data_IF_879118923225
#
_entry.id   IF_879118923225
#
_cell.length_a   1.000
_cell.length_b   1.000
_cell.length_c   1.000
_cell.angle_alpha   90.00
_cell.angle_beta   90.00
_cell.angle_gamma   90.00
#
_symmetry.space_group_name_H-M   'P 1'
#
loop_
_entity.id
_entity.type
_entity.pdbx_description
1 polymer ?
#
# COMPACT_ATOMS: atom_id res chain seq x y z
N UNK A 1 5.24 37.28 -1.62
CA UNK A 1 3.67 37.04 -2.10
C UNK A 1 3.24 35.94 -3.39
N UNK A 2 4.55 35.81 -4.27
CA UNK A 2 4.59 34.74 -5.58
C UNK A 2 4.30 33.58 -4.65
N UNK A 3 4.54 32.72 -3.51
CA UNK A 3 4.69 31.75 -2.93
C UNK A 3 3.15 31.49 -2.49
N UNK A 4 2.50 32.11 -1.91
CA UNK A 4 1.44 31.86 -1.69
C UNK A 4 0.09 32.12 -2.62
N UNK A 5 0.12 32.54 -3.84
CA UNK A 5 -0.67 32.41 -4.64
C UNK A 5 -0.21 31.22 -5.67
N UNK A 6 0.95 30.53 -5.94
CA UNK A 6 1.45 29.28 -6.50
C UNK A 6 0.98 27.99 -5.35
N UNK A 7 0.88 28.64 -3.72
CA UNK A 7 0.55 27.46 -3.16
C UNK A 7 -1.13 27.15 -3.30
N UNK A 8 -1.65 28.68 -3.00
CA UNK A 8 -3.41 28.53 -3.19
C UNK A 8 -3.78 28.06 -4.27
N UNK A 9 -2.98 28.27 -5.94
CA UNK A 9 -3.11 27.53 -7.23
C UNK A 9 -3.01 26.11 -7.21
N UNK A 10 -2.31 25.76 -6.48
CA UNK A 10 -1.73 24.17 -6.60
C UNK A 10 -2.67 23.60 -5.58
N UNK A 11 -2.97 23.91 -4.72
CA UNK A 11 -4.31 23.38 -3.78
C UNK A 11 -5.59 23.43 -4.42
N UNK A 12 -5.80 24.87 -5.43
CA UNK A 12 -7.35 24.63 -6.43
C UNK A 12 -7.24 23.69 -7.17
N UNK A 13 -5.98 23.79 -7.31
CA UNK A 13 -5.98 22.29 -8.98
C UNK A 13 -5.98 20.98 -8.40
N UNK A 14 -5.44 20.58 -7.38
CA UNK A 14 -5.50 19.04 -6.56
C UNK A 14 -7.09 18.91 -6.23
N UNK A 15 -7.84 20.36 -5.64
CA UNK A 15 -8.95 20.15 -4.94
C UNK A 15 -10.47 19.78 -6.29
N UNK A 16 -9.64 20.47 -7.07
CA UNK A 16 -11.08 21.17 -8.36
C UNK A 16 -11.55 19.34 -8.75
N UNK A 17 -10.75 18.57 -8.76
CA UNK A 17 -11.81 17.10 -9.60
C UNK A 17 -12.55 16.25 -8.15
N UNK A 18 -12.13 16.67 -6.97
CA UNK A 18 -12.84 16.11 -5.83
C UNK A 18 -14.05 16.98 -5.48
N UNK A 19 -14.12 18.28 -6.11
CA UNK A 19 -15.00 19.33 -5.77
C UNK A 19 -16.45 19.10 -7.25
N UNK A 20 -15.79 18.74 -8.17
CA UNK A 20 -16.06 18.27 -9.18
C UNK A 20 -17.03 16.56 -8.81
N UNK A 21 -16.68 15.77 -8.29
CA UNK A 21 -17.41 15.04 -7.91
C UNK A 21 -18.47 15.14 -6.98
N UNK A 22 -18.21 16.02 -6.16
CA UNK A 22 -19.25 16.54 -5.50
C UNK A 22 -20.48 16.64 -6.43
N UNK A 23 -20.41 17.33 -7.00
CA UNK A 23 -21.37 18.36 -7.98
C UNK A 23 -21.83 17.10 -9.14
N UNK A 24 -21.15 16.38 -9.38
CA UNK A 24 -21.95 15.30 -10.61
C UNK A 24 -21.94 14.24 -10.13
N UNK A 25 -22.07 14.25 -8.78
CA UNK A 25 -22.82 13.11 -8.29
C UNK A 25 -24.05 13.35 -8.03
N UNK A 26 -25.29 11.85 -8.38
CA UNK A 26 -25.96 12.34 -8.33
C UNK A 26 -26.81 11.21 -7.28
N UNK A 27 -26.87 12.45 -6.12
CA UNK A 27 -27.11 12.28 -4.67
C UNK A 27 -28.65 11.49 -4.61
N UNK A 28 -29.79 11.52 -5.63
CA UNK A 28 -30.59 11.16 -5.68
C UNK A 28 -31.14 9.73 -5.95
N UNK A 29 -30.10 9.32 -6.83
CA UNK A 29 -29.93 7.69 -7.29
C UNK A 29 -28.39 7.23 -6.98
N UNK A 30 -27.78 7.39 -5.19
CA UNK A 30 -26.79 6.99 -4.95
C UNK A 30 -27.17 5.48 -4.41
N UNK A 31 -27.44 4.65 -5.58
CA UNK A 31 -27.43 3.31 -5.19
C UNK A 31 -26.03 2.32 -5.56
N UNK A 32 -25.70 1.05 -4.46
CA UNK A 32 -25.19 0.59 -4.88
C UNK A 32 -25.32 -1.22 -4.95
N UNK A 33 -25.07 -1.74 -6.35
CA UNK A 33 -24.90 -2.88 -6.62
C UNK A 33 -24.66 -4.00 -5.21
N UNK A 34 -25.13 -4.90 -5.24
CA UNK A 34 -24.55 -5.97 -3.98
C UNK A 34 -22.91 -6.21 -4.76
N UNK A 35 -22.42 -6.72 -5.46
CA UNK A 35 -21.67 -6.20 -6.33
C UNK A 35 -20.39 -5.73 -6.01
N UNK A 36 -20.87 -4.39 -6.01
CA UNK A 36 -19.66 -3.15 -5.33
C UNK A 36 -20.11 -3.20 -3.70
N UNK A 37 -20.64 -3.63 -3.11
CA UNK A 37 -20.55 -4.34 -1.08
C UNK A 37 -19.68 -4.96 -1.42
N UNK A 38 -19.62 -6.32 -1.81
CA UNK A 38 -18.87 -7.40 -2.26
C UNK A 38 -17.20 -7.01 -2.44
N UNK A 39 -17.34 -5.76 -3.37
CA UNK A 39 -15.97 -5.39 -3.62
C UNK A 39 -14.87 -4.64 -2.49
N UNK A 40 -15.88 -3.87 -1.75
CA UNK A 40 -15.58 -3.11 -0.34
C UNK A 40 -15.21 -4.25 0.21
N UNK A 41 -15.58 -5.28 0.68
CA UNK A 41 -15.06 -6.00 1.43
C UNK A 41 -14.42 -7.02 1.12
N UNK A 42 -14.14 -7.18 -0.02
CA UNK A 42 -12.70 -7.98 -0.54
C UNK A 42 -11.39 -7.03 -0.81
N UNK A 43 -11.91 -5.72 -1.23
CA UNK A 43 -10.81 -4.88 -0.60
C UNK A 43 -10.23 -4.13 0.54
N UNK A 44 -11.07 -4.40 1.07
CA UNK A 44 -10.75 -4.21 2.86
C UNK A 44 -10.01 -5.18 3.50
N UNK A 45 -10.60 -6.46 3.53
CA UNK A 45 -10.40 -7.26 3.93
C UNK A 45 -8.83 -8.22 3.83
N UNK A 46 -8.70 -8.41 2.28
CA UNK A 46 -7.95 -8.54 1.54
C UNK A 46 -6.23 -7.72 1.89
N UNK A 47 -6.74 -6.29 1.89
CA UNK A 47 -5.87 -5.01 1.94
C UNK A 47 -5.45 -4.96 3.30
N UNK A 48 -5.92 -5.33 4.79
CA UNK A 48 -5.30 -5.47 5.84
C UNK A 48 -4.93 -7.00 6.18
N UNK A 49 -5.01 -7.60 5.34
CA UNK A 49 -3.80 -8.86 4.95
C UNK A 49 -2.61 -8.61 4.98
N UNK A 50 -2.57 -8.01 3.57
CA UNK A 50 -1.57 -7.38 3.01
C UNK A 50 -0.93 -6.68 3.84
N UNK A 51 -1.41 -5.47 4.44
CA UNK A 51 -0.70 -4.55 5.08
C UNK A 51 -0.50 -5.19 6.30
N UNK A 52 -0.72 -6.07 7.37
CA UNK A 52 -0.10 -7.25 7.85
C UNK A 52 1.01 -8.07 7.54
N UNK A 53 1.13 -8.30 6.36
CA UNK A 53 2.14 -8.95 6.12
C UNK A 53 3.26 -8.24 5.72
N UNK A 54 2.58 -7.13 4.59
CA UNK A 54 3.51 -5.42 4.55
C UNK A 54 4.49 -5.47 6.12
N UNK A 55 3.96 -4.75 7.00
CA UNK A 55 4.26 -4.83 8.60
C UNK A 55 5.42 -5.78 8.96
N UNK A 56 4.91 -7.36 9.09
CA UNK A 56 5.58 -8.33 9.57
C UNK A 56 7.23 -8.16 8.25
N UNK A 57 6.98 -8.38 7.12
CA UNK A 57 7.89 -8.44 6.23
C UNK A 57 8.64 -6.92 6.01
N UNK A 58 8.55 -5.69 6.27
CA UNK A 58 9.13 -4.93 5.61
C UNK A 58 9.34 -3.92 6.58
N UNK A 59 8.79 -4.15 8.17
CA UNK A 59 9.98 -3.60 9.31
C UNK A 59 10.95 -4.57 9.72
N UNK A 60 11.27 -5.68 9.58
CA UNK A 60 12.21 -6.09 9.76
C UNK A 60 13.66 -5.67 8.85
N UNK A 61 13.16 -5.47 7.27
CA UNK A 61 13.92 -5.39 6.20
C UNK A 61 14.96 -4.13 6.62
N UNK A 62 13.22 -3.16 6.67
CA UNK A 62 13.90 -1.77 6.78
C UNK A 62 14.44 -1.82 7.50
N UNK A 63 14.62 -2.01 8.92
CA UNK A 63 15.57 -1.67 10.08
C UNK A 63 16.74 -2.39 9.49
N UNK A 64 16.68 -3.77 9.01
CA UNK A 64 18.09 -4.05 8.63
C UNK A 64 18.76 -3.81 7.71
N UNK A 65 18.32 -2.95 6.56
CA UNK A 65 18.56 -1.74 5.55
C UNK A 65 19.00 -0.93 5.71
N UNK A 66 18.65 -0.08 7.61
CA UNK A 66 19.04 1.35 8.26
C UNK A 66 20.53 0.90 9.00
N UNK A 67 20.72 -0.38 9.17
CA UNK A 67 21.83 -0.63 10.48
C UNK A 67 23.13 -1.44 9.61
N UNK A 68 22.68 -1.62 8.55
CA UNK A 68 23.95 -2.82 7.80
C UNK A 68 24.92 -2.02 6.81
N UNK A 69 26.22 -2.41 7.08
CA UNK A 69 26.59 -1.85 6.20
C UNK A 69 27.36 -2.53 5.43
N UNK A 70 26.85 -4.00 4.41
CA UNK A 70 27.16 -4.98 3.64
C UNK A 70 27.14 -4.49 2.37
N UNK A 71 27.82 -4.95 1.24
CA UNK A 71 27.28 -5.21 -0.16
C UNK A 71 25.63 -5.78 -0.27
N UNK A 72 25.16 -6.45 0.51
CA UNK A 72 24.38 -7.05 0.44
C UNK A 72 22.97 -6.13 0.16
N UNK A 73 23.39 -5.18 1.49
CA UNK A 73 22.10 -3.92 1.63
C UNK A 73 21.82 -3.55 -0.23
N UNK A 74 23.18 -3.24 -0.99
CA UNK A 74 22.54 -2.29 -1.88
C UNK A 74 21.95 -2.96 -3.35
N UNK A 75 22.08 -3.97 -3.12
CA UNK A 75 21.45 -5.07 -3.89
C UNK A 75 19.92 -5.72 -3.58
N UNK A 76 19.75 -5.43 -2.46
CA UNK A 76 18.38 -5.39 -2.00
C UNK A 76 17.77 -4.08 -1.67
N UNK A 77 18.48 -2.43 -1.79
CA UNK A 77 17.83 -1.61 -2.41
C UNK A 77 17.40 -1.75 -3.66
N UNK A 78 18.27 -2.35 -4.51
CA UNK A 78 17.81 -2.30 -5.85
C UNK A 78 16.88 -3.23 -5.77
N UNK A 79 16.60 -4.18 -5.46
CA UNK A 79 15.24 -5.20 -5.36
C UNK A 79 14.23 -4.68 -4.63
N UNK A 80 14.56 -3.96 -3.72
CA UNK A 80 13.21 -3.45 -3.50
C UNK A 80 12.45 -2.01 -4.36
N UNK A 81 13.72 -1.42 -5.06
CA UNK A 81 13.53 -0.27 -6.01
C UNK A 81 12.40 -0.28 -7.29
N UNK A 82 12.86 -1.85 -7.28
CA UNK A 82 12.56 -2.14 -9.19
C UNK A 82 11.23 -2.78 -9.02
N UNK A 83 10.14 -2.71 -8.19
CA UNK A 83 8.70 -2.71 -8.32
C UNK A 83 7.98 -1.49 -8.28
N UNK A 84 8.95 -0.70 -7.61
CA UNK A 84 8.65 0.60 -7.56
C UNK A 84 8.45 1.57 -8.96
N UNK A 85 9.74 1.14 -9.75
CA UNK A 85 10.15 2.02 -11.34
C UNK A 85 8.90 1.15 -12.22
N UNK A 86 8.48 0.00 -11.86
CA UNK A 86 7.92 -1.18 -12.78
C UNK A 86 6.63 -0.31 -12.82
N UNK A 87 5.87 0.08 -13.89
CA UNK A 87 4.86 0.42 -14.56
C UNK A 87 3.75 -0.92 -13.64
N UNK A 88 2.88 -0.10 -13.01
CA UNK A 88 2.15 -1.37 -12.48
C UNK A 88 1.13 -2.48 -13.33
N UNK A 89 1.12 -1.80 -14.21
CA UNK A 89 0.31 -2.90 -15.55
C UNK A 89 1.47 -3.82 -16.23
N UNK A 90 2.71 -3.24 -16.23
CA UNK A 90 3.81 -4.07 -16.66
C UNK A 90 4.51 -5.33 -15.13
N UNK A 91 4.05 -4.64 -14.32
CA UNK A 91 3.84 -5.64 -13.30
C UNK A 91 3.25 -6.70 -12.91
N UNK A 92 1.72 -6.55 -13.32
CA UNK A 92 1.00 -7.49 -13.37
C UNK A 92 1.44 -8.88 -14.33
N UNK A 93 1.68 -8.01 -15.18
CA UNK A 93 2.06 -8.81 -16.62
C UNK A 93 3.48 -9.87 -16.34
N UNK A 94 4.25 -9.26 -15.27
CA UNK A 94 5.24 -10.00 -14.88
C UNK A 94 5.34 -11.11 -13.21
N UNK A 95 4.15 -10.80 -12.58
CA UNK A 95 3.73 -11.52 -11.60
C UNK A 95 2.60 -12.57 -12.58
N UNK A 96 1.86 -12.01 -13.42
CA UNK A 96 1.49 -13.49 -14.24
C UNK A 96 2.31 -14.45 -14.68
N UNK A 97 3.19 -13.71 -15.30
CA UNK A 97 4.12 -14.77 -16.13
C UNK A 97 5.31 -15.73 -15.30
N UNK A 98 5.51 -15.09 -14.15
CA UNK A 98 5.93 -15.86 -12.82
C UNK A 98 5.13 -16.78 -12.26
N UNK A 99 3.92 -16.24 -11.56
CA UNK A 99 3.12 -16.87 -11.15
C UNK A 99 1.90 -17.67 -11.51
N UNK A 100 2.12 -17.75 -12.73
CA UNK A 100 0.90 -18.12 -13.69
C UNK A 100 1.06 -19.64 -13.75
N UNK A 101 -0.29 -20.68 -14.59
CA UNK A 101 -0.16 -22.06 -14.18
C UNK A 101 0.97 -22.48 -15.20
N UNK A 102 1.85 -22.09 -16.29
CA UNK A 102 2.56 -22.12 -16.99
C UNK A 102 4.17 -22.01 -16.60
N UNK A 103 3.81 -20.80 -15.84
CA UNK A 103 5.29 -19.73 -14.83
C UNK A 103 5.81 -20.89 -14.46
N UNK A 104 7.57 -20.65 -14.06
CA UNK A 104 8.33 -21.66 -12.92
C UNK A 104 7.96 -21.52 -11.81
N UNK A 105 7.29 -20.53 -11.09
CA UNK A 105 6.44 -20.52 -9.51
C UNK A 105 5.58 -21.52 -9.62
N UNK A 106 4.49 -20.90 -10.82
CA UNK A 106 3.11 -21.28 -10.90
C UNK A 106 3.10 -22.81 -11.13
N UNK A 107 3.89 -23.20 -12.13
CA UNK A 107 4.19 -24.85 -12.48
C UNK A 107 4.53 -25.64 -11.08
N UNK A 108 5.33 -25.23 -10.65
CA UNK A 108 5.79 -25.96 -9.23
C UNK A 108 4.75 -25.74 -8.02
N UNK A 109 3.64 -24.81 -7.94
CA UNK A 109 2.65 -24.57 -6.91
C UNK A 109 1.33 -25.14 -7.33
N UNK A 110 1.27 -25.81 -8.56
CA UNK A 110 0.24 -26.70 -9.02
C UNK A 110 0.60 -27.94 -8.87
N UNK A 111 1.95 -27.99 -8.58
CA UNK A 111 2.31 -29.65 -8.20
C UNK A 111 1.98 -30.03 -6.58
N UNK A 112 1.26 -29.18 -6.36
CA UNK A 112 1.09 -28.94 -4.94
C UNK A 112 -0.49 -28.77 -4.47
N UNK A 113 -1.33 -28.67 -5.70
CA UNK A 113 -2.54 -28.23 -5.51
C UNK A 113 -2.79 -26.82 -5.57
N UNK A 114 -2.09 -26.12 -5.73
CA UNK A 114 -2.00 -24.24 -5.44
C UNK A 114 -2.15 -23.55 -6.92
N UNK A 115 -3.37 -23.05 -7.02
CA UNK A 115 -3.29 -21.93 -8.15
C UNK A 115 -3.25 -20.47 -7.62
N UNK A 116 -2.40 -19.76 -7.72
CA UNK A 116 -2.09 -18.33 -7.75
C UNK A 116 -3.12 -17.37 -8.11
N UNK A 117 -3.07 -17.07 -9.77
CA UNK A 117 -3.36 -16.10 -10.87
C UNK A 117 -5.04 -16.24 -10.90
N UNK A 118 -5.68 -15.10 -10.73
CA UNK A 118 -6.81 -14.99 -10.46
C UNK A 118 -7.77 -15.67 -9.32
N UNK A 119 -7.37 -15.68 -7.96
CA UNK A 119 -7.30 -16.51 -6.92
C UNK A 119 -7.13 -15.34 -6.00
N UNK A 120 -8.06 -15.99 -4.58
CA UNK A 120 -7.14 -14.90 -3.37
C UNK A 120 -6.01 -14.91 -2.84
N UNK A 121 -4.87 -15.69 -2.95
CA UNK A 121 -3.83 -15.35 -3.05
C UNK A 121 -3.18 -14.69 -4.06
N UNK A 122 -3.56 -14.01 -4.98
CA UNK A 122 -2.83 -13.48 -6.05
C UNK A 122 -2.91 -12.05 -5.50
N UNK A 123 -4.78 -11.81 -4.98
CA UNK A 123 -4.88 -10.31 -4.63
C UNK A 123 -4.19 -9.77 -3.53
N UNK A 124 -3.94 -11.02 -2.88
CA UNK A 124 -2.73 -10.52 -1.44
C UNK A 124 -1.48 -10.06 -1.84
N UNK A 125 -1.06 -11.11 -2.80
CA UNK A 125 0.43 -10.84 -3.24
C UNK A 125 0.28 -9.33 -4.16
N UNK A 126 -0.38 -8.97 -4.79
CA UNK A 126 -0.80 -7.77 -5.79
C UNK A 126 -0.71 -6.32 -4.84
N UNK A 127 -1.16 -6.60 -3.52
CA UNK A 127 -1.41 -5.82 -2.34
C UNK A 127 -0.24 -5.79 -1.56
N UNK A 128 0.82 -7.03 -1.91
CA UNK A 128 2.03 -6.86 -0.72
C UNK A 128 3.40 -6.15 -1.98
N UNK A 129 3.26 -6.55 -3.33
CA UNK A 129 3.96 -6.03 -4.22
C UNK A 129 4.03 -4.62 -4.54
N UNK A 130 2.69 -4.06 -4.20
CA UNK A 130 2.54 -2.71 -4.77
C UNK A 130 2.71 -1.84 -3.09
N UNK A 131 2.40 -2.43 -2.05
CA UNK A 131 2.38 -2.02 -0.17
C UNK A 131 4.01 -2.05 0.38
N UNK A 132 4.34 -3.18 -0.33
CA UNK A 132 5.94 -3.66 0.47
C UNK A 132 6.99 -2.02 0.21
N UNK A 133 7.46 -1.81 -0.64
CA UNK A 133 8.56 -0.93 -1.06
C UNK A 133 8.12 0.03 -0.94
N UNK A 134 6.79 0.67 -0.53
CA UNK A 134 6.74 2.03 -0.50
C UNK A 134 6.53 1.89 0.81
N UNK A 135 5.87 1.04 2.14
CA UNK A 135 6.79 0.75 3.18
C UNK A 135 8.03 0.67 3.83
N UNK A 136 8.47 -0.41 3.04
CA UNK A 136 10.20 -0.26 3.21
C UNK A 136 11.15 1.18 3.13
N UNK A 137 10.74 2.12 2.07
CA UNK A 137 11.35 3.21 2.18
C UNK A 137 10.79 4.20 3.42
N UNK A 138 10.02 4.05 3.16
CA UNK A 138 9.13 5.28 4.30
C UNK A 138 9.58 5.08 5.53
N UNK A 139 9.57 3.42 5.94
CA UNK A 139 9.83 2.82 7.70
C UNK A 139 11.40 2.61 7.77
N UNK A 140 11.71 2.79 6.98
CA UNK A 140 13.79 3.17 6.72
C UNK A 140 13.64 4.90 7.15
N UNK A 141 13.68 5.50 6.48
CA UNK A 141 13.34 7.25 6.95
C UNK A 141 13.17 6.93 8.51
N UNK A 142 12.05 6.67 8.49
CA UNK A 142 11.56 6.72 10.62
C UNK A 142 12.77 5.93 11.10
N UNK A 143 13.28 5.02 10.99
CA UNK A 143 14.42 4.43 11.66
C UNK A 143 15.59 5.02 11.59
N UNK A 144 16.10 5.73 10.55
CA UNK A 144 17.12 6.41 10.41
C UNK A 144 17.06 8.20 10.86
N UNK A 145 16.00 8.67 11.33
CA UNK A 145 15.43 9.06 12.53
C UNK A 145 15.89 9.28 13.81
N UNK A 146 16.35 8.12 14.08
CA UNK A 146 16.63 7.57 15.59
C UNK A 146 18.08 7.56 15.82
N UNK A 147 18.68 8.60 17.04
CA UNK A 147 20.57 8.40 16.87
C UNK A 147 20.74 7.25 17.76
N UNK A 148 21.92 6.42 16.82
CA UNK A 148 22.08 5.20 17.18
C UNK A 148 22.94 5.34 18.41
N UNK A 149 23.24 6.87 19.29
CA UNK A 149 23.59 6.19 20.48
C UNK A 149 22.72 6.16 21.38
N UNK A 150 21.47 6.31 21.28
CA UNK A 150 20.68 5.22 22.09
C UNK A 150 20.49 3.76 22.63
N UNK A 151 20.98 3.17 20.91
CA UNK A 151 20.98 2.06 21.17
C UNK A 151 22.33 1.29 21.71
N UNK A 152 23.71 2.20 21.55
CA UNK A 152 24.62 2.33 21.65
C UNK A 152 24.80 2.18 23.58
N UNK A 153 24.48 3.16 24.10
CA UNK A 153 24.29 3.15 25.27
C UNK A 153 23.74 2.54 25.84
N UNK A 154 22.52 1.76 25.28
CA UNK A 154 21.57 0.64 26.25
C UNK A 154 22.72 -0.75 26.25
N UNK A 155 23.25 -0.83 24.94
CA UNK A 155 24.08 -2.11 25.07
C UNK A 155 25.25 -1.88 26.04
N UNK A 156 25.75 -0.79 26.23
CA UNK A 156 26.62 -0.48 27.12
C UNK A 156 26.29 -0.97 28.72
N UNK A 157 25.20 -0.49 28.78
CA UNK A 157 24.19 -1.45 30.14
C UNK A 157 23.90 -2.84 30.12
N UNK A 158 24.12 -3.55 29.34
CA UNK A 158 23.62 -5.01 29.10
C UNK A 158 22.03 -5.43 28.91
N UNK A 159 21.63 -4.22 28.21
CA UNK A 159 20.44 -4.54 27.04
C UNK A 159 20.62 -5.62 26.06
N UNK A 160 19.96 -6.57 25.99
CA UNK A 160 20.00 -7.04 24.46
C UNK A 160 19.55 -6.36 23.46
N UNK A 161 19.76 -6.43 22.05
CA UNK A 161 19.22 -5.87 21.09
C UNK A 161 17.50 -6.50 20.97
N UNK A 162 17.30 -7.59 21.34
CA UNK A 162 15.65 -7.56 21.15
C UNK A 162 14.80 -6.46 22.28
N UNK A 163 15.44 -6.19 23.13
CA UNK A 163 14.72 -5.12 24.82
C UNK A 163 15.09 -4.08 23.63
N UNK A 164 15.68 -3.41 23.12
CA UNK A 164 16.47 -2.18 22.78
C UNK A 164 15.58 -1.98 21.21
N UNK A 165 15.44 -3.36 20.63
CA UNK A 165 14.31 -3.02 19.57
C UNK A 165 12.83 -2.68 19.70
N UNK A 166 12.05 -3.48 21.04
CA UNK A 166 10.80 -3.29 21.36
C UNK A 166 10.54 -2.20 22.63
N UNK A 167 11.69 -1.88 22.91
CA UNK A 167 11.58 -0.66 24.29
C UNK A 167 12.08 1.01 23.75
N UNK A 168 13.07 0.67 22.90
CA UNK A 168 13.69 1.96 21.96
C UNK A 168 13.27 1.76 20.90
N UNK A 169 13.90 1.34 19.79
CA UNK A 169 13.42 1.38 18.58
C UNK A 169 12.07 1.82 17.82
N UNK A 170 11.19 0.86 18.43
CA UNK A 170 9.66 0.54 18.05
C UNK A 170 8.69 1.93 18.49
N UNK A 171 9.31 1.88 19.66
CA UNK A 171 8.55 3.14 20.64
C UNK A 171 8.90 4.11 19.92
N UNK A 172 10.13 4.78 19.60
CA UNK A 172 10.68 6.21 19.02
C UNK A 172 10.28 6.13 17.31
N UNK A 173 10.09 4.94 16.74
CA UNK A 173 9.81 4.47 15.24
C UNK A 173 8.44 5.05 14.95
N UNK A 174 7.40 5.08 16.01
CA UNK A 174 6.68 4.50 15.74
C UNK A 174 5.01 5.09 14.92
N UNK A 175 5.49 6.16 15.21
CA UNK A 175 4.65 7.32 13.96
C UNK A 175 5.09 7.70 12.99
N UNK A 176 6.25 7.54 12.68
CA UNK A 176 7.09 7.48 11.24
C UNK A 176 6.47 5.95 10.62
N UNK A 177 6.68 4.97 11.34
CA UNK A 177 5.92 3.88 10.74
C UNK A 177 4.58 3.66 10.67
N UNK A 178 3.83 3.92 11.60
CA UNK A 178 2.20 4.26 11.17
C UNK A 178 2.08 5.22 9.93
N UNK A 179 2.91 6.65 9.67
CA UNK A 179 3.04 6.90 8.09
C UNK A 179 3.22 6.20 7.19
N UNK A 180 4.39 5.22 7.16
CA UNK A 180 4.83 4.49 6.01
C UNK A 180 3.43 3.63 5.73
N UNK A 181 2.76 2.77 7.09
CA UNK A 181 1.59 2.21 6.85
C UNK A 181 0.80 2.62 6.46
N UNK A 182 0.23 3.92 6.04
CA UNK A 182 -0.70 4.62 5.49
C UNK A 182 -0.57 4.71 4.13
N UNK A 183 1.05 4.96 3.76
CA UNK A 183 1.11 4.95 2.55
C UNK A 183 0.76 3.49 1.71
N UNK A 184 1.31 2.64 2.39
CA UNK A 184 1.63 1.49 1.98
C UNK A 184 -0.31 0.78 1.78
N UNK A 185 -0.99 1.17 3.03
CA UNK A 185 -2.38 0.85 2.57
C UNK A 185 -2.99 1.84 1.35
N UNK A 186 -2.97 2.70 1.01
CA UNK A 186 -3.51 3.27 -0.36
C UNK A 186 -3.10 2.93 -1.26
N UNK A 187 -1.54 2.43 -1.22
CA UNK A 187 -0.90 1.79 -2.55
C UNK A 187 -1.63 -0.13 -2.65
N UNK A 188 -1.57 -0.52 -1.84
CA UNK A 188 -2.07 -1.81 -1.44
C UNK A 188 -3.58 -1.76 -2.06
N UNK A 189 -4.42 -1.02 -1.73
CA UNK A 189 -5.72 -0.48 -1.49
C UNK A 189 -6.20 -0.01 -3.13
N UNK A 190 -5.46 0.83 -3.41
CA UNK A 190 -5.94 1.45 -4.63
C UNK A 190 -5.21 0.77 -6.03
N UNK A 191 -4.40 -0.20 -5.95
CA UNK A 191 -3.49 -0.94 -7.27
C UNK A 191 -4.66 -1.65 -8.13
N UNK A 192 -4.74 -1.09 -9.18
CA UNK A 192 -5.82 -1.26 -10.27
C UNK A 192 -4.57 -2.27 -11.44
N UNK A 193 -3.35 -1.67 -11.60
CA UNK A 193 -2.69 -2.20 -12.34
C UNK A 193 -2.24 -3.14 -12.33
N UNK A 194 -2.16 -3.80 -11.27
CA UNK A 194 -1.29 -5.45 -10.80
C UNK A 194 -2.23 -5.84 -10.69
N UNK A 195 -3.93 -5.68 -10.11
CA UNK A 195 -4.89 -6.59 -9.87
C UNK A 195 -5.40 -6.77 -11.07
N UNK A 196 -5.33 -5.87 -12.08
CA UNK A 196 -6.05 -6.28 -13.53
C UNK A 196 -5.85 -7.64 -14.28
N UNK A 197 -4.99 -7.82 -14.34
CA UNK A 197 -3.65 -8.97 -15.23
C UNK A 197 -3.37 -9.96 -13.96
N UNK A 198 -3.16 -9.79 -12.84
CA UNK A 198 -2.82 -10.85 -12.04
C UNK A 198 -3.80 -11.73 -11.20
N UNK A 199 -4.64 -10.81 -11.14
CA UNK A 199 -5.90 -10.95 -9.30
C UNK A 199 -6.78 -10.06 -10.10
N UNK A 200 -7.71 -10.22 -11.24
CA UNK A 200 -8.84 -9.98 -11.43
C UNK A 200 -9.99 -10.67 -10.92
N UNK A 201 -10.04 -11.71 -10.07
CA UNK A 201 -10.57 -12.30 -9.10
C UNK A 201 -10.12 -12.44 -7.41
N UNK A 202 -11.05 -12.36 -6.40
CA UNK A 202 -12.12 -11.81 -6.63
C UNK A 202 -11.90 -10.46 -6.64
N UNK A 203 -13.01 -9.64 -7.81
CA UNK A 203 -12.77 -7.83 -7.78
C UNK A 203 -13.25 -7.52 -6.39
N UNK A 204 -11.48 -6.52 -6.25
CA UNK A 204 -11.66 -5.58 -5.68
C UNK A 204 -12.62 -4.44 -6.26
N UNK A 205 -12.73 -2.95 -4.98
CA UNK A 205 -12.89 -2.28 -5.71
C UNK A 205 -12.11 -1.19 -6.71
N UNK A 206 -10.56 -1.29 -6.76
CA UNK A 206 -10.52 -0.98 -8.22
C UNK A 206 -10.80 -1.36 -9.65
N UNK A 207 -11.25 -2.73 -9.28
CA UNK A 207 -11.61 -3.72 -10.65
C UNK A 207 -12.97 -3.46 -10.84
N UNK A 208 -14.01 -3.28 -9.70
CA UNK A 208 -15.33 -2.56 -9.87
C UNK A 208 -15.49 -1.20 -10.27
N UNK A 209 -14.90 -0.42 -10.02
CA UNK A 209 -14.70 1.00 -10.96
C UNK A 209 -14.78 0.43 -12.40
N UNK A 210 -13.62 -0.13 -12.62
CA UNK A 210 -13.01 -0.27 -14.09
C UNK A 210 -14.62 -0.87 -14.68
N UNK A 211 -15.10 -2.08 -14.22
CA UNK A 211 -16.02 -2.62 -14.53
C UNK A 211 -17.41 -2.15 -14.90
N UNK A 212 -17.70 -0.96 -13.66
CA UNK A 212 -18.59 0.20 -13.67
C UNK A 212 -18.41 0.57 -14.92
N UNK A 213 -17.34 1.59 -14.84
CA UNK A 213 -17.24 2.44 -15.88
C UNK A 213 -17.24 2.24 -17.41
N UNK A 214 -16.35 0.82 -17.92
CA UNK A 214 -16.84 -0.04 -19.38
C UNK A 214 -18.05 -0.30 -19.59
N UNK A 215 -18.89 -0.99 -18.36
CA UNK A 215 -20.50 -1.43 -18.35
C UNK A 215 -21.18 -0.53 -18.89
N UNK A 216 -21.21 0.97 -17.79
CA UNK A 216 -22.49 1.75 -17.47
C UNK A 216 -22.09 2.80 -17.41
N UNK A 217 -20.86 3.28 -17.66
CA UNK A 217 -20.55 4.58 -17.68
C UNK A 217 -19.89 5.39 -16.36
N UNK A 218 -19.69 6.47 -16.78
CA UNK A 218 -18.70 7.93 -15.44
C UNK A 218 -19.71 7.74 -14.46
N UNK A 219 -21.09 8.07 -14.42
CA UNK A 219 -22.04 8.24 -13.14
C UNK A 219 -22.28 7.29 -12.52
N UNK A 220 -22.03 5.94 -13.15
CA UNK A 220 -22.43 4.79 -12.26
C UNK A 220 -21.27 4.50 -11.24
N UNK A 221 -20.17 4.45 -11.57
CA UNK A 221 -18.83 4.66 -10.93
C UNK A 221 -18.94 5.91 -9.40
N UNK A 222 -19.87 6.52 -9.44
CA UNK A 222 -19.62 7.56 -8.15
C UNK A 222 -19.74 7.36 -6.91
N UNK A 223 -20.82 6.26 -6.67
CA UNK A 223 -21.20 5.85 -5.07
C UNK A 223 -19.86 5.14 -4.68
N UNK A 224 -19.67 4.17 -6.03
CA UNK A 224 -18.20 3.25 -5.34
C UNK A 224 -17.10 4.31 -5.10
N UNK A 225 -16.65 5.36 -5.98
CA UNK A 225 -15.56 5.83 -5.87
C UNK A 225 -15.85 6.62 -4.17
N UNK A 226 -16.99 6.90 -3.86
CA UNK A 226 -17.00 7.78 -2.38
C UNK A 226 -16.69 6.79 -1.30
N UNK A 227 -17.48 5.68 -1.64
CA UNK A 227 -16.67 4.49 -0.90
C UNK A 227 -15.65 4.29 -0.64
N UNK A 228 -14.45 4.09 -1.75
CA UNK A 228 -13.54 3.74 -2.39
C UNK A 228 -12.25 5.43 -1.40
N UNK A 229 -12.47 6.16 -1.46
CA UNK A 229 -12.39 7.55 -0.95
C UNK A 229 -12.59 7.61 0.27
N UNK A 230 -13.42 6.68 1.11
CA UNK A 230 -13.73 6.81 2.50
C UNK A 230 -12.96 5.71 3.05
N UNK A 231 -13.01 4.65 2.38
CA UNK A 231 -11.80 3.47 2.60
C UNK A 231 -10.35 3.88 2.65
N UNK A 232 -10.07 4.64 1.86
CA UNK A 232 -8.54 5.29 1.39
C UNK A 232 -8.17 5.83 2.81
N UNK A 233 -9.09 6.92 3.42
CA UNK A 233 -9.07 8.07 4.52
C UNK A 233 -8.16 7.52 5.41
N UNK A 234 -9.31 6.76 5.87
CA UNK A 234 -9.18 6.44 7.67
C UNK A 234 -7.65 6.32 8.32
N UNK A 235 -6.59 5.93 8.11
CA UNK A 235 -5.36 5.48 8.12
C UNK A 235 -4.67 6.87 7.64
N UNK A 236 -4.69 7.99 6.88
CA UNK A 236 -3.97 8.98 6.81
C UNK A 236 -4.60 10.20 7.61
N UNK A 237 -6.21 9.99 7.79
CA UNK A 237 -6.67 11.05 8.43
C UNK A 237 -5.83 10.61 10.19
N UNK A 238 -6.25 10.08 10.46
CA UNK A 238 -5.71 9.71 11.72
C UNK A 238 -4.11 9.82 12.03
N UNK A 239 -3.63 9.77 11.22
CA UNK A 239 -2.01 10.27 11.17
C UNK A 239 -1.80 11.89 11.23
N UNK A 240 -2.31 12.60 10.47
CA UNK A 240 -2.85 13.93 10.16
C UNK A 240 -2.99 14.81 11.62
N UNK A 241 -3.78 13.95 12.39
CA UNK A 241 -4.53 13.71 13.74
C UNK A 241 -3.17 14.11 14.75
N UNK A 242 -2.72 12.66 14.75
CA UNK A 242 -1.79 12.65 15.58
C UNK A 242 0.12 13.35 15.44
N UNK A 243 0.14 13.80 14.21
CA UNK A 243 1.48 15.02 14.18
C UNK A 243 0.75 16.57 14.24
N UNK A 244 -0.39 16.59 14.51
CA UNK A 244 -1.08 18.03 14.89
C UNK A 244 -0.59 18.25 16.54
N UNK A 245 -0.69 16.99 17.14
CA UNK A 245 -0.61 17.17 18.47
C UNK A 245 1.21 17.45 19.33
N UNK A 246 2.27 17.45 18.15
CA UNK A 246 3.63 17.78 18.35
C UNK A 246 3.60 19.11 17.71
#
# INVERSE_FOLDING_TARGET
>A
MISRAASAFALLLLAAPFAGLVVLTDWTHFDLARSDVQAVGVSVGYGLAAIGAVAALGTPLALWLTTSKTRLRNAAQFFLLLPLLTPPLALGILLAAFYGPIGPMGALLSRFGMIITNDPPALLLAGIYAGLPTYVVAARTAFSEIPPELAESALTLGVNRRQIFWFITLPMARDGLAAALALAWVRAVGELGIVLIFAYFPQGMPIRLWVNLEDSGLDATFPLLWIFLLAALPLPLWLLRRGAKH
#
